data_IF_456278370460
#
_entry.id   IF_456278370460
#
_cell.length_a   1.000
_cell.length_b   1.000
_cell.length_c   1.000
_cell.angle_alpha   90.00
_cell.angle_beta   90.00
_cell.angle_gamma   90.00
#
_symmetry.space_group_name_H-M   'P 1'
#
loop_
_entity.id
_entity.type
_entity.pdbx_description
1 polymer ?
#
# COMPACT_ATOMS: atom_id res chain seq x y z
N UNK A 1 25.04 -50.47 -44.11
CA UNK A 1 24.33 -51.63 -43.29
C UNK A 1 26.07 -52.41 -43.28
N UNK A 2 25.79 -53.12 -41.89
CA UNK A 2 26.75 -54.17 -41.91
C UNK A 2 28.28 -53.30 -41.53
N UNK A 3 29.09 -53.65 -40.31
CA UNK A 3 29.21 -54.09 -38.94
C UNK A 3 30.73 -53.81 -38.55
N UNK A 4 30.68 -54.06 -37.52
CA UNK A 4 32.32 -54.57 -37.07
C UNK A 4 32.45 -55.48 -37.00
N UNK A 5 34.45 -55.91 -37.57
CA UNK A 5 34.75 -56.23 -36.69
C UNK A 5 36.04 -55.47 -35.91
N UNK A 6 37.33 -55.25 -35.22
CA UNK A 6 37.24 -56.26 -33.65
C UNK A 6 38.89 -56.68 -34.29
N UNK A 7 39.42 -55.96 -33.06
CA UNK A 7 40.94 -56.06 -32.49
C UNK A 7 42.01 -56.02 -33.08
N UNK A 8 42.99 -55.84 -32.82
CA UNK A 8 44.67 -55.82 -32.13
C UNK A 8 45.39 -54.95 -31.98
N UNK A 9 45.77 -54.90 -30.62
CA UNK A 9 46.48 -53.87 -29.93
C UNK A 9 48.39 -54.64 -30.18
N UNK A 10 48.81 -53.73 -30.26
CA UNK A 10 50.38 -54.37 -29.96
C UNK A 10 51.06 -52.61 -28.78
N UNK A 11 51.17 -52.70 -27.80
CA UNK A 11 51.66 -52.03 -26.70
C UNK A 11 52.93 -51.30 -26.97
N UNK A 12 53.16 -50.04 -26.63
CA UNK A 12 54.59 -49.53 -26.04
C UNK A 12 53.98 -48.30 -24.98
N UNK A 13 55.11 -48.08 -23.68
CA UNK A 13 54.81 -47.94 -22.63
C UNK A 13 54.69 -46.64 -22.75
N UNK A 14 53.37 -46.72 -21.17
CA UNK A 14 53.56 -45.73 -20.91
C UNK A 14 54.42 -44.83 -19.64
N UNK A 15 54.75 -43.51 -19.97
CA UNK A 15 55.15 -42.70 -18.85
C UNK A 15 54.13 -41.63 -18.45
N UNK A 16 53.79 -41.94 -17.79
CA UNK A 16 52.87 -40.23 -17.42
C UNK A 16 53.22 -39.89 -15.85
N UNK A 17 53.75 -38.86 -16.10
CA UNK A 17 54.36 -38.23 -15.22
C UNK A 17 53.11 -37.70 -14.18
N UNK A 18 53.33 -37.76 -12.87
CA UNK A 18 52.01 -37.89 -12.10
C UNK A 18 52.26 -36.59 -11.41
N UNK A 19 51.96 -34.97 -12.10
CA UNK A 19 51.83 -33.87 -11.16
C UNK A 19 51.02 -33.63 -9.95
N UNK A 20 51.71 -33.56 -8.90
CA UNK A 20 51.17 -33.62 -7.20
C UNK A 20 50.71 -32.38 -7.56
N UNK A 21 49.41 -32.04 -7.56
CA UNK A 21 48.63 -30.53 -7.49
C UNK A 21 48.72 -30.48 -5.87
N UNK A 22 49.72 -29.36 -4.78
CA UNK A 22 49.69 -29.37 -3.74
C UNK A 22 47.43 -29.13 -3.36
N UNK A 23 47.04 -29.77 -2.52
CA UNK A 23 45.86 -29.69 -1.77
C UNK A 23 45.75 -27.81 -0.81
N UNK A 24 45.77 -27.02 -1.54
CA UNK A 24 45.59 -26.18 -0.62
C UNK A 24 44.45 -26.48 0.13
N UNK A 25 44.81 -26.34 1.71
CA UNK A 25 43.99 -26.51 3.22
C UNK A 25 43.70 -25.32 2.80
N UNK A 26 42.76 -24.77 2.58
CA UNK A 26 41.88 -23.75 2.87
C UNK A 26 41.71 -23.75 4.40
N UNK A 27 42.54 -22.95 5.24
CA UNK A 27 42.49 -22.54 6.28
C UNK A 27 41.32 -21.19 6.32
N UNK A 28 40.19 -21.44 6.80
CA UNK A 28 39.53 -20.66 7.37
C UNK A 28 39.67 -20.29 8.75
N UNK A 29 40.40 -19.26 8.68
CA UNK A 29 40.55 -18.27 9.39
C UNK A 29 40.20 -17.17 9.77
N UNK A 30 38.64 -17.02 10.33
CA UNK A 30 37.80 -16.50 10.58
C UNK A 30 38.71 -15.38 11.27
N UNK A 31 39.15 -14.51 10.34
CA UNK A 31 39.27 -13.20 10.34
C UNK A 31 38.16 -12.09 11.56
N UNK A 32 37.74 -12.18 12.50
CA UNK A 32 37.03 -11.34 13.37
C UNK A 32 36.66 -10.59 12.43
N UNK A 33 35.92 -10.14 11.71
CA UNK A 33 35.13 -9.09 10.85
C UNK A 33 34.71 -8.19 12.44
N UNK A 34 35.42 -7.22 12.33
CA UNK A 34 34.34 -6.06 13.94
C UNK A 34 33.31 -5.70 12.94
N UNK A 35 32.32 -5.77 13.59
CA UNK A 35 30.91 -5.53 12.77
C UNK A 35 30.81 -4.52 11.94
N UNK A 36 30.93 -4.63 10.74
CA UNK A 36 30.85 -3.28 9.75
C UNK A 36 29.75 -2.21 10.27
N UNK A 37 30.27 -1.48 10.37
CA UNK A 37 29.06 -0.25 11.12
C UNK A 37 28.04 -0.33 9.35
N UNK A 38 26.39 -0.51 9.69
CA UNK A 38 25.81 -0.99 8.57
C UNK A 38 25.56 0.62 7.80
N UNK A 39 25.62 1.23 7.11
CA UNK A 39 25.09 2.50 6.61
C UNK A 39 23.82 1.96 6.39
N UNK A 40 22.74 2.35 6.90
CA UNK A 40 21.05 2.47 7.23
C UNK A 40 20.37 3.48 6.26
N UNK A 41 21.03 4.31 5.85
CA UNK A 41 20.59 4.99 4.51
C UNK A 41 21.01 4.25 3.50
N UNK A 42 22.40 3.98 2.86
CA UNK A 42 22.13 2.83 1.69
C UNK A 42 21.29 1.49 2.03
N UNK A 43 21.66 1.14 2.81
CA UNK A 43 20.74 -0.41 2.65
C UNK A 43 19.00 0.38 2.85
N UNK A 44 18.39 1.25 3.51
CA UNK A 44 17.00 1.68 3.05
C UNK A 44 17.05 2.06 1.59
N UNK A 45 17.40 2.98 1.17
CA UNK A 45 17.75 3.21 -0.23
C UNK A 45 17.61 2.20 -1.45
N UNK A 46 18.47 1.28 -0.81
CA UNK A 46 18.64 0.39 -2.65
C UNK A 46 17.00 -0.57 -2.32
N UNK A 47 16.32 -0.20 -1.54
CA UNK A 47 14.58 -0.97 -1.29
C UNK A 47 13.88 0.23 -1.98
N UNK A 48 14.19 1.28 -2.20
CA UNK A 48 12.93 2.25 -2.70
C UNK A 48 12.07 2.03 -3.11
N UNK A 49 10.81 1.90 -2.85
CA UNK A 49 9.39 1.68 -3.66
C UNK A 49 9.34 2.48 -4.97
N UNK A 50 9.13 1.91 -6.07
CA UNK A 50 8.80 2.68 -7.65
C UNK A 50 8.16 2.15 -8.12
N UNK A 51 6.58 3.01 -8.83
CA UNK A 51 6.07 2.65 -9.30
C UNK A 51 5.89 3.38 -10.29
N UNK A 52 5.90 2.60 -11.72
CA UNK A 52 5.93 2.87 -12.62
C UNK A 52 4.67 2.81 -13.73
N UNK A 53 3.59 2.82 -13.56
CA UNK A 53 2.29 2.93 -14.17
C UNK A 53 0.75 3.09 -13.24
N UNK A 54 -0.33 3.37 -13.41
CA UNK A 54 -1.47 3.70 -12.89
C UNK A 54 -1.38 2.17 -12.21
N UNK A 55 -1.99 2.06 -10.77
CA UNK A 55 -2.91 0.91 -10.31
C UNK A 55 -4.16 1.21 -9.66
N UNK A 56 -4.76 0.88 -9.21
CA UNK A 56 -5.88 1.27 -8.58
C UNK A 56 -6.35 0.73 -7.29
N UNK A 57 -5.23 -0.51 -6.92
CA UNK A 57 -5.24 -1.39 -6.13
C UNK A 57 -4.59 -1.47 -4.88
N UNK A 58 -3.31 -0.76 -5.84
CA UNK A 58 -2.13 -0.79 -4.52
C UNK A 58 -1.74 0.90 -4.94
N UNK A 59 -2.11 1.37 -3.15
CA UNK A 59 -1.52 3.11 -3.21
C UNK A 59 -0.31 2.75 -2.49
N UNK A 60 0.44 3.79 -2.66
CA UNK A 60 1.35 4.11 -1.70
C UNK A 60 1.03 4.79 -0.68
N UNK A 61 1.22 5.34 0.42
CA UNK A 61 0.75 5.72 1.43
C UNK A 61 1.85 6.30 2.20
N UNK A 62 1.43 7.32 2.68
CA UNK A 62 2.47 8.02 3.73
C UNK A 62 1.94 8.58 5.33
N UNK A 63 2.27 8.27 6.07
CA UNK A 63 1.88 8.73 7.98
C UNK A 63 2.90 8.83 8.52
N UNK A 64 2.26 9.36 9.92
CA UNK A 64 3.15 9.62 11.43
C UNK A 64 3.12 8.53 12.51
N UNK A 65 2.17 7.48 12.15
CA UNK A 65 1.74 6.98 13.24
C UNK A 65 0.14 6.91 13.64
N UNK A 66 -0.48 8.24 13.94
CA UNK A 66 -1.25 8.66 13.98
C UNK A 66 -2.20 9.08 13.13
N UNK A 67 -1.84 9.17 11.83
CA UNK A 67 -2.96 9.46 10.71
C UNK A 67 -2.00 8.85 9.36
N UNK A 68 -2.48 8.81 8.55
CA UNK A 68 -2.37 8.22 7.27
C UNK A 68 -2.71 8.81 5.84
N UNK A 69 -2.37 8.61 4.78
CA UNK A 69 -2.81 8.86 3.49
C UNK A 69 -2.32 8.00 2.52
N UNK A 70 -3.66 7.48 1.82
CA UNK A 70 -2.79 6.90 0.66
C UNK A 70 -3.24 7.66 -0.72
N UNK A 71 -2.69 7.06 -1.38
CA UNK A 71 -2.51 8.62 -2.82
C UNK A 71 -2.41 7.24 -4.11
N UNK A 72 -3.44 8.09 -5.39
CA UNK A 72 -2.77 7.21 -6.53
C UNK A 72 -1.53 7.62 -7.44
N UNK A 73 -0.88 7.69 -8.34
CA UNK A 73 -0.20 7.77 -9.23
C UNK A 73 0.33 9.54 -9.24
N UNK A 74 -0.92 10.57 -8.99
CA UNK A 74 -0.72 11.68 -8.80
C UNK A 74 0.18 12.06 -7.38
N UNK A 75 0.31 11.33 -6.48
CA UNK A 75 1.18 11.60 -5.06
C UNK A 75 -0.48 12.07 -4.62
N UNK A 76 -1.75 12.25 -4.81
CA UNK A 76 -2.64 12.60 -4.06
C UNK A 76 -3.88 11.76 -4.11
N UNK A 77 -4.99 11.67 -4.03
CA UNK A 77 -6.00 10.81 -4.83
C UNK A 77 -6.82 11.79 -5.44
N UNK A 78 -6.61 11.44 -6.44
CA UNK A 78 -7.20 12.23 -7.56
C UNK A 78 -8.25 11.40 -8.79
N UNK A 79 -8.05 10.32 -8.97
CA UNK A 79 -8.39 8.84 -9.99
C UNK A 79 -9.35 7.98 -9.00
N UNK A 80 -8.74 7.92 -7.82
CA UNK A 80 -9.05 7.17 -6.90
C UNK A 80 -9.21 7.24 -5.47
N UNK A 81 -10.44 7.12 -4.95
CA UNK A 81 -10.54 7.70 -3.72
C UNK A 81 -10.08 6.63 -2.38
N UNK A 82 -8.73 5.91 -1.97
CA UNK A 82 -7.88 5.71 -1.32
C UNK A 82 -8.36 6.53 -0.41
N UNK A 83 -7.91 5.58 1.17
CA UNK A 83 -8.14 5.85 2.48
C UNK A 83 -7.32 7.05 2.85
N UNK A 84 -7.95 7.99 3.56
CA UNK A 84 -7.29 8.55 4.82
C UNK A 84 -7.74 8.06 6.04
N UNK A 85 -6.82 8.05 6.71
CA UNK A 85 -7.21 7.32 8.21
C UNK A 85 -6.38 8.07 9.47
N UNK A 86 -7.18 7.74 10.39
CA UNK A 86 -6.33 8.19 12.07
C UNK A 86 -6.80 7.20 12.74
N UNK A 87 -5.97 7.81 13.88
CA UNK A 87 -6.51 6.97 14.76
C UNK A 87 -7.92 7.53 15.93
N UNK A 88 -7.96 8.91 15.66
CA UNK A 88 -8.97 9.65 16.48
C UNK A 88 -10.26 9.65 15.18
N UNK A 89 -10.41 9.67 14.13
CA UNK A 89 -11.72 8.85 13.10
C UNK A 89 -12.45 7.97 13.06
N UNK A 90 -13.13 8.20 14.11
CA UNK A 90 -13.99 6.96 14.06
C UNK A 90 -16.03 7.30 14.06
N UNK A 91 -16.08 6.48 13.00
CA UNK A 91 -17.93 6.74 13.55
C UNK A 91 -18.60 5.52 13.95
N UNK A 92 -19.81 6.39 14.11
CA UNK A 92 -20.74 5.10 14.65
C UNK A 92 -22.46 5.04 14.12
N UNK A 93 -22.93 4.43 13.23
CA UNK A 93 -24.11 3.77 12.79
C UNK A 93 -25.13 3.64 13.97
N UNK A 94 -26.40 4.46 13.83
CA UNK A 94 -27.60 3.95 15.11
C UNK A 94 -27.56 2.54 14.78
N UNK A 95 -28.58 2.15 16.09
CA UNK A 95 -29.07 0.66 16.16
C UNK A 95 -29.75 0.53 15.36
N UNK A 96 -29.78 -1.30 14.98
CA UNK A 96 -30.84 -1.56 13.81
C UNK A 96 -32.47 -1.10 14.43
N UNK A 97 -33.03 -0.75 13.92
CA UNK A 97 -34.56 -0.27 13.90
C UNK A 97 -35.23 -1.89 14.41
N UNK A 98 -35.94 -1.58 16.13
CA UNK A 98 -36.60 -2.42 16.95
C UNK A 98 -35.35 -3.51 17.57
N UNK A 99 -34.13 -3.64 17.24
CA UNK A 99 -32.85 -3.87 18.24
C UNK A 99 -32.82 -3.50 19.15
N UNK A 100 -32.34 -4.05 20.49
CA UNK A 100 -31.86 -3.44 21.37
C UNK A 100 -30.15 -4.42 21.57
N UNK A 101 -28.99 -3.69 22.15
CA UNK A 101 -28.11 -4.16 22.27
C UNK A 101 -28.04 -5.75 23.27
N UNK A 102 -29.08 -5.44 24.08
CA UNK A 102 -29.44 -6.92 25.22
C UNK A 102 -30.14 -7.64 24.21
N UNK A 103 -30.25 -8.21 23.00
CA UNK A 103 -30.92 -8.90 22.22
C UNK A 103 -29.93 -10.13 21.88
N UNK A 104 -28.53 -9.15 21.61
CA UNK A 104 -27.39 -10.19 21.38
C UNK A 104 -27.26 -11.18 22.34
N UNK A 105 -26.77 -12.44 22.37
CA UNK A 105 -26.51 -13.73 23.15
C UNK A 105 -24.90 -14.20 22.90
N UNK A 106 -24.28 -14.33 23.75
CA UNK A 106 -23.06 -15.14 23.20
C UNK A 106 -23.18 -16.80 23.47
N UNK A 107 -22.31 -16.49 22.33
CA UNK A 107 -22.67 -18.58 21.65
C UNK A 107 -21.95 -19.52 22.19
N UNK A 108 -22.05 -20.71 22.72
CA UNK A 108 -21.28 -21.67 23.42
C UNK A 108 -20.20 -22.37 22.17
N UNK A 109 -19.08 -21.87 22.92
CA UNK A 109 -17.71 -22.73 21.91
C UNK A 109 -17.09 -23.37 22.99
N UNK A 110 -16.43 -24.49 22.66
CA UNK A 110 -15.67 -25.68 22.75
C UNK A 110 -14.06 -25.34 22.80
N UNK A 111 -13.72 -25.10 23.84
CA UNK A 111 -12.27 -24.58 24.11
C UNK A 111 -11.89 -25.74 25.33
N UNK A 112 -10.97 -26.51 24.58
CA UNK A 112 -9.78 -27.58 25.68
C UNK A 112 -10.99 -28.84 26.37
N UNK A 113 -12.18 -29.17 25.86
CA UNK A 113 -13.28 -29.67 26.23
C UNK A 113 -14.19 -29.12 27.25
N UNK A 114 -14.31 -28.03 27.38
CA UNK A 114 -15.30 -27.01 28.36
C UNK A 114 -16.26 -26.14 27.29
N UNK A 115 -17.27 -26.50 27.02
CA UNK A 115 -18.40 -25.30 26.74
C UNK A 115 -18.11 -23.66 27.65
N UNK A 116 -17.79 -22.91 27.07
CA UNK A 116 -18.03 -21.29 27.12
C UNK A 116 -18.51 -20.15 26.67
N UNK A 117 -19.10 -19.76 27.36
CA UNK A 117 -19.63 -18.50 25.96
C UNK A 117 -18.88 -17.76 25.69
N UNK A 118 -19.21 -17.63 24.19
CA UNK A 118 -18.08 -16.54 23.69
C UNK A 118 -18.78 -15.38 22.83
N UNK A 119 -18.47 -14.13 22.16
CA UNK A 119 -18.87 -13.16 21.70
C UNK A 119 -18.64 -13.50 20.09
N UNK A 120 -19.13 -14.67 20.03
CA UNK A 120 -19.97 -15.21 18.18
C UNK A 120 -20.38 -14.37 17.50
N UNK A 121 -20.82 -14.54 16.03
CA UNK A 121 -22.10 -14.28 15.45
C UNK A 121 -23.11 -15.37 15.92
N UNK A 122 -24.34 -14.15 16.16
CA UNK A 122 -25.50 -15.33 16.94
C UNK A 122 -26.35 -15.49 15.66
N UNK A 123 -26.48 -16.27 15.50
CA UNK A 123 -27.35 -17.08 13.72
C UNK A 123 -29.06 -16.76 13.97
N UNK A 124 -29.38 -16.28 15.28
CA UNK A 124 -31.15 -16.03 15.80
C UNK A 124 -30.67 -14.39 15.36
N UNK A 125 -29.61 -13.61 16.21
CA UNK A 125 -29.35 -12.28 15.95
C UNK A 125 -28.78 -11.68 15.07
N UNK A 126 -28.69 -11.88 13.87
CA UNK A 126 -27.19 -11.97 12.63
C UNK A 126 -27.40 -10.03 12.86
N UNK A 127 -28.57 -8.93 12.81
CA UNK A 127 -28.35 -7.60 12.41
C UNK A 127 -27.76 -7.15 13.97
N UNK A 128 -27.96 -7.37 15.16
CA UNK A 128 -27.51 -6.63 16.19
C UNK A 128 -26.13 -7.42 16.11
N UNK A 129 -25.91 -8.49 16.13
CA UNK A 129 -24.70 -9.13 15.95
C UNK A 129 -23.53 -8.41 14.89
N UNK A 130 -23.78 -7.73 13.61
CA UNK A 130 -23.32 -7.33 12.73
C UNK A 130 -23.03 -5.86 13.25
N UNK A 131 -23.92 -5.30 13.46
CA UNK A 131 -23.73 -4.06 14.54
C UNK A 131 -22.90 -3.71 15.52
N UNK A 132 -22.69 -4.49 15.95
CA UNK A 132 -21.99 -4.88 17.26
C UNK A 132 -20.43 -5.11 16.99
N UNK A 133 -20.18 -5.96 15.92
CA UNK A 133 -18.97 -6.30 15.13
C UNK A 133 -18.51 -4.85 14.68
N UNK A 134 -19.51 -4.28 13.98
CA UNK A 134 -18.95 -3.14 13.27
C UNK A 134 -19.13 -1.89 13.30
N UNK A 135 -19.39 -2.03 14.92
CA UNK A 135 -19.58 -0.65 15.49
C UNK A 135 -19.06 0.00 16.97
N UNK A 136 -17.45 0.60 16.98
CA UNK A 136 -17.61 1.83 16.36
C UNK A 136 -16.88 1.08 15.20
N UNK A 137 -16.47 1.75 14.28
CA UNK A 137 -15.67 1.67 13.22
C UNK A 137 -14.81 3.03 12.38
N UNK A 138 -13.39 2.45 12.00
CA UNK A 138 -12.74 3.85 11.81
C UNK A 138 -13.11 3.96 10.49
N UNK A 139 -13.38 5.16 10.49
CA UNK A 139 -13.68 6.63 9.30
C UNK A 139 -12.84 6.57 8.24
N UNK A 140 -13.08 6.69 7.03
CA UNK A 140 -12.08 7.57 6.17
C UNK A 140 -12.22 9.26 5.97
N UNK A 141 -11.49 9.55 6.86
CA UNK A 141 -11.60 11.36 6.86
C UNK A 141 -11.95 11.95 5.65
N UNK A 142 -11.55 11.71 3.93
CA UNK A 142 -12.23 12.33 3.16
C UNK A 142 -11.09 12.40 2.25
N UNK A 143 -10.73 13.09 1.08
CA UNK A 143 -10.18 12.74 -0.31
C UNK A 143 -9.55 14.17 -0.30
N UNK A 144 -8.56 14.39 -0.81
CA UNK A 144 -7.83 15.84 -1.21
C UNK A 144 -6.93 14.90 -2.51
N UNK A 145 -7.34 15.61 -4.13
CA UNK A 145 -6.98 15.54 -4.99
C UNK A 145 -6.72 16.58 -5.74
N UNK A 146 -6.18 16.30 -7.02
CA UNK A 146 -6.08 17.64 -8.45
C UNK A 146 -7.45 17.21 -9.05
N UNK A 147 -7.94 18.37 -9.89
CA UNK A 147 -8.81 18.24 -11.34
C UNK A 147 -7.57 18.57 -12.11
N UNK A 148 -7.34 17.94 -13.20
CA UNK A 148 -6.87 18.25 -14.03
C UNK A 148 -7.10 18.93 -15.41
N UNK A 149 -7.27 19.77 -16.05
CA UNK A 149 -8.03 20.27 -17.33
C UNK A 149 -7.30 19.74 -18.25
N UNK A 150 -7.68 19.35 -19.58
CA UNK A 150 -7.08 19.41 -20.82
C UNK A 150 -7.09 20.13 -21.47
N UNK A 151 -6.80 20.44 -22.90
CA UNK A 151 -6.79 21.64 -23.78
C UNK A 151 -8.10 22.16 -24.22
N UNK A 152 -8.77 20.74 -24.29
CA UNK A 152 -10.49 20.97 -24.66
C UNK A 152 -11.43 21.15 -23.31
N UNK A 153 -10.62 21.56 -22.07
CA UNK A 153 -11.27 21.87 -20.82
C UNK A 153 -11.80 20.98 -20.30
N UNK A 154 -11.90 19.92 -20.57
CA UNK A 154 -12.35 18.72 -20.17
C UNK A 154 -11.45 18.16 -18.92
N UNK A 155 -11.55 17.69 -17.71
CA UNK A 155 -11.39 16.78 -16.95
C UNK A 155 -10.52 16.17 -17.13
N UNK A 156 -8.90 15.61 -16.85
CA UNK A 156 -7.91 14.64 -17.56
C UNK A 156 -8.64 13.05 -16.54
N UNK A 157 -8.62 12.38 -17.37
CA UNK A 157 -8.58 10.53 -16.35
C UNK A 157 -7.30 10.01 -16.40
N UNK A 158 -7.40 8.42 -15.84
CA UNK A 158 -6.24 8.06 -15.17
C UNK A 158 -5.55 7.66 -16.74
N UNK A 159 -6.19 7.04 -18.07
CA UNK A 159 -5.67 6.66 -19.05
C UNK A 159 -5.10 7.72 -19.58
N UNK A 160 -5.50 9.38 -19.59
CA UNK A 160 -4.23 10.71 -19.96
C UNK A 160 -3.31 10.50 -19.55
N UNK A 161 -2.86 10.29 -18.26
CA UNK A 161 -1.35 9.74 -17.69
C UNK A 161 -0.11 9.40 -18.64
N UNK A 162 0.83 9.90 -18.48
CA UNK A 162 1.92 9.51 -19.29
C UNK A 162 3.38 9.74 -18.67
N UNK A 163 4.37 8.84 -18.69
CA UNK A 163 5.40 9.26 -17.91
C UNK A 163 5.30 8.81 -16.60
N UNK A 164 4.50 7.83 -16.26
CA UNK A 164 4.31 8.09 -14.54
C UNK A 164 5.57 6.91 -13.84
N UNK A 165 6.27 7.72 -12.86
CA UNK A 165 6.76 7.57 -11.94
C UNK A 165 6.43 8.08 -10.59
N UNK A 166 6.30 6.96 -9.58
CA UNK A 166 6.52 7.83 -8.18
C UNK A 166 7.02 6.72 -7.34
N UNK A 167 7.81 7.52 -6.71
CA UNK A 167 8.79 7.53 -5.80
C UNK A 167 8.06 7.21 -4.16
N UNK A 168 8.62 6.25 -2.93
CA UNK A 168 8.69 6.33 -1.49
C UNK A 168 9.57 6.81 -1.23
N UNK A 169 10.39 7.74 -1.12
CA UNK A 169 11.34 7.59 -0.09
C UNK A 169 11.47 7.02 1.41
N UNK A 170 11.69 5.74 1.53
CA UNK A 170 11.44 5.49 3.15
C UNK A 170 12.70 6.19 4.42
N UNK A 171 13.28 6.85 4.06
CA UNK A 171 13.88 7.48 4.81
C UNK A 171 13.90 8.93 5.11
N UNK A 172 13.11 9.62 4.21
CA UNK A 172 12.27 10.90 4.89
C UNK A 172 11.17 10.66 4.68
N UNK A 173 10.49 10.02 4.36
CA UNK A 173 8.80 9.91 4.57
C UNK A 173 8.56 10.58 3.36
N UNK A 174 9.00 10.82 2.35
CA UNK A 174 8.41 11.56 1.14
C UNK A 174 8.40 10.93 0.05
N UNK A 175 7.14 10.97 -0.65
CA UNK A 175 6.19 10.51 -2.05
C UNK A 175 6.77 11.41 -2.77
N UNK A 176 7.86 11.20 -3.97
CA UNK A 176 7.37 11.98 -5.54
C UNK A 176 6.69 11.11 -6.39
N UNK A 177 5.80 12.24 -6.90
CA UNK A 177 5.10 11.74 -8.44
C UNK A 177 5.65 12.46 -8.92
N UNK A 178 5.99 11.69 -10.27
CA UNK A 178 6.15 12.71 -11.62
C UNK A 178 5.38 11.98 -13.00
N UNK A 179 4.65 12.97 -13.47
CA UNK A 179 3.81 12.29 -14.78
C UNK A 179 3.64 13.53 -15.89
N UNK A 180 2.85 13.40 -17.14
CA UNK A 180 2.75 14.12 -17.90
C UNK A 180 0.92 13.96 -18.19
N UNK A 181 0.40 14.85 -18.89
CA UNK A 181 -1.07 15.03 -19.11
C UNK A 181 -0.73 16.14 -20.39
N UNK A 182 -1.06 15.47 -21.46
CA UNK A 182 -1.04 16.28 -23.09
C UNK A 182 0.69 16.85 -22.93
N UNK A 183 1.63 15.75 -22.80
CA UNK A 183 3.51 16.50 -22.79
C UNK A 183 3.47 17.44 -22.03
N UNK A 184 2.65 17.76 -21.17
CA UNK A 184 3.22 18.45 -19.95
C UNK A 184 3.52 18.05 -18.65
N UNK A 185 4.95 18.48 -18.13
CA UNK A 185 5.07 17.50 -16.46
C UNK A 185 4.29 18.20 -15.47
N UNK A 186 4.10 17.14 -14.79
CA UNK A 186 3.64 17.66 -13.38
C UNK A 186 4.15 16.68 -12.67
N UNK A 187 5.10 17.41 -11.28
CA UNK A 187 5.52 16.80 -10.43
C UNK A 187 4.73 17.09 -9.14
N UNK A 188 4.46 16.15 -8.40
CA UNK A 188 4.03 16.04 -6.53
C UNK A 188 5.12 15.70 -6.21
N UNK A 189 5.05 16.36 -4.83
CA UNK A 189 5.77 15.72 -3.45
C UNK A 189 4.78 15.75 -2.25
N UNK A 190 4.69 14.75 -1.79
CA UNK A 190 3.40 14.71 -0.71
C UNK A 190 4.29 13.84 1.18
N UNK A 191 3.92 14.57 1.52
CA UNK A 191 4.17 14.18 2.93
C UNK A 191 3.67 14.40 4.18
N UNK A 192 3.33 13.61 5.05
CA UNK A 192 2.45 14.14 6.55
C UNK A 192 3.75 14.31 7.39
N UNK A 193 2.92 15.23 8.31
CA UNK A 193 3.66 16.42 8.94
C UNK A 193 4.27 15.11 10.22
N UNK A 194 5.37 15.30 10.96
CA UNK A 194 5.90 14.43 12.03
C UNK A 194 4.90 14.55 13.41
N UNK A 195 4.18 15.62 13.49
CA UNK A 195 3.82 15.23 14.78
C UNK A 195 2.42 16.14 15.44
N UNK A 196 1.47 16.69 13.67
CA UNK A 196 0.49 17.00 13.54
C UNK A 196 -0.08 16.15 12.76
N UNK A 197 -1.41 15.69 12.18
CA UNK A 197 -2.03 15.36 11.61
C UNK A 197 -2.35 15.69 10.37
N UNK A 198 -1.68 15.85 9.61
CA UNK A 198 -1.96 17.02 8.38
C UNK A 198 -1.29 16.21 7.22
N UNK A 199 -1.18 16.73 6.00
CA UNK A 199 -0.96 16.02 4.63
C UNK A 199 -0.60 17.56 3.86
N UNK A 200 0.45 17.45 3.54
CA UNK A 200 0.89 18.45 2.67
C UNK A 200 1.42 18.06 1.24
N UNK A 201 1.38 18.66 0.50
CA UNK A 201 1.48 18.36 -1.20
C UNK A 201 1.79 19.83 -2.22
N UNK A 202 3.38 19.78 -2.49
CA UNK A 202 3.96 20.34 -3.31
C UNK A 202 3.39 20.29 -4.75
N UNK A 203 3.00 21.07 -5.58
CA UNK A 203 2.58 20.95 -7.12
C UNK A 203 3.24 21.79 -7.47
N UNK A 204 4.59 21.31 -8.76
CA UNK A 204 5.06 21.92 -9.71
C UNK A 204 4.53 21.75 -11.16
N UNK A 205 4.05 22.44 -11.93
CA UNK A 205 3.84 22.30 -13.46
C UNK A 205 3.40 23.65 -14.26
N UNK A 206 3.69 23.64 -14.90
CA UNK A 206 2.96 25.34 -16.22
C UNK A 206 1.52 24.98 -15.62
N UNK A 207 0.80 24.42 -16.20
CA UNK A 207 -0.64 24.12 -15.99
C UNK A 207 -0.98 25.10 -14.31
N UNK A 208 -0.13 25.00 -13.41
CA UNK A 208 -0.70 25.45 -12.79
C UNK A 208 -1.04 27.00 -12.81
N UNK A 209 0.14 27.59 -13.51
CA UNK A 209 -0.19 29.17 -13.83
C UNK A 209 -1.23 29.02 -15.12
N UNK A 210 -1.37 28.39 -15.63
CA UNK A 210 -2.25 28.32 -16.81
C UNK A 210 -3.55 27.94 -16.16
N UNK A 211 -4.08 27.42 -14.78
CA UNK A 211 -5.02 27.85 -14.31
C UNK A 211 -5.96 26.27 -14.56
N UNK A 212 -4.90 25.48 -15.21
CA UNK A 212 -5.48 23.62 -15.44
C UNK A 212 -5.18 22.84 -14.12
N UNK A 213 -4.77 23.56 -13.67
CA UNK A 213 -4.84 22.56 -11.86
C UNK A 213 -5.08 23.36 -11.14
N UNK A 214 -6.52 22.38 -10.46
CA UNK A 214 -7.27 23.06 -8.96
C UNK A 214 -6.77 21.93 -7.79
N UNK A 215 -6.97 22.36 -6.84
CA UNK A 215 -7.56 21.25 -6.08
C UNK A 215 -8.67 21.20 -5.56
N UNK A 216 -9.41 19.63 -5.34
CA UNK A 216 -10.96 19.94 -4.36
C UNK A 216 -10.23 18.58 -2.76
N UNK A 217 -11.47 19.01 -2.14
CA UNK A 217 -11.46 18.52 -0.95
C UNK A 217 -13.10 17.57 -1.26
N UNK A 218 -13.22 16.73 -0.75
CA UNK A 218 -14.75 15.74 -0.46
C UNK A 218 -14.35 14.86 0.68
N UNK A 219 -15.59 14.59 0.92
CA UNK A 219 -15.88 13.96 2.35
C UNK A 219 -16.96 12.60 2.01
N UNK A 220 -16.43 11.65 2.48
CA UNK A 220 -17.89 10.08 2.15
C UNK A 220 -18.59 10.02 3.24
N UNK A 221 -19.62 10.01 3.44
CA UNK A 221 -21.23 9.86 4.39
C UNK A 221 -20.32 8.20 4.57
N UNK A 222 -21.45 7.49 5.71
CA UNK A 222 -21.20 6.35 5.77
C UNK A 222 -22.21 4.92 4.56
N UNK A 223 -21.83 4.20 4.41
CA UNK A 223 -22.31 3.47 3.56
C UNK A 223 -22.41 1.99 4.07
N UNK A 224 -22.57 1.72 4.82
CA UNK A 224 -22.87 0.44 5.91
C UNK A 224 -22.13 -0.89 5.34
N UNK A 225 -21.19 -0.25 4.53
CA UNK A 225 -19.96 -1.25 4.20
C UNK A 225 -19.27 -1.96 5.72
N UNK A 226 -18.41 -3.51 5.55
CA UNK A 226 -17.71 -3.47 6.50
C UNK A 226 -16.10 -4.48 5.57
N UNK A 227 -15.07 -4.01 5.94
CA UNK A 227 -13.76 -4.30 5.31
C UNK A 227 -14.08 -4.46 3.52
N UNK A 228 -14.21 -3.07 3.02
CA UNK A 228 -14.45 -3.32 1.46
C UNK A 228 -13.37 -2.26 1.13
N UNK A 229 -13.13 -2.10 -0.12
CA UNK A 229 -12.32 -1.03 -0.81
C UNK A 229 -13.23 0.27 -1.10
N UNK A 230 -12.18 1.45 -0.47
CA UNK A 230 -12.72 2.93 -0.51
C UNK A 230 -14.22 2.96 -0.18
N UNK A 231 -13.87 2.48 1.36
CA UNK A 231 -15.44 2.27 2.59
C UNK A 231 -15.74 4.17 2.54
N UNK A 232 -16.98 4.06 1.91
CA UNK A 232 -17.49 5.58 2.32
C UNK A 232 -18.60 5.44 1.06
N UNK A 233 -19.49 6.41 1.00
CA UNK A 233 -20.71 6.59 -0.06
C UNK A 233 -20.15 8.34 -0.61
N UNK A 234 -19.46 8.23 -1.33
CA UNK A 234 -18.87 9.85 -1.56
C UNK A 234 -19.87 10.88 -2.35
N UNK A 235 -20.92 9.80 -2.91
CA UNK A 235 -22.12 10.56 -3.46
C UNK A 235 -23.18 11.58 -2.64
N UNK A 236 -23.27 11.18 -1.10
CA UNK A 236 -23.59 11.53 0.21
C UNK A 236 -22.72 12.60 0.65
N UNK A 237 -22.86 14.04 -0.18
CA UNK A 237 -22.41 15.34 0.77
C UNK A 237 -23.17 15.68 2.16
N UNK A 238 -24.63 14.71 2.35
CA UNK A 238 -24.52 15.65 3.64
C UNK A 238 -24.81 14.62 4.97
N UNK A 239 -24.38 13.67 4.54
CA UNK A 239 -24.02 12.26 5.68
C UNK A 239 -22.91 12.66 6.64
N UNK A 240 -21.85 13.68 6.38
CA UNK A 240 -20.86 13.78 7.27
C UNK A 240 -21.15 14.97 8.32
N UNK A 241 -22.38 14.40 9.21
CA UNK A 241 -22.73 15.21 10.38
C UNK A 241 -21.84 14.77 11.81
N UNK A 242 -21.12 16.16 12.17
CA UNK A 242 -20.30 15.99 13.52
C UNK A 242 -21.18 16.04 14.62
N UNK A 243 -21.18 15.40 15.53
CA UNK A 243 -21.95 15.22 16.62
C UNK A 243 -21.05 16.59 17.40
N UNK A 244 -21.79 17.49 17.84
CA UNK A 244 -20.83 18.68 18.57
C UNK A 244 -21.05 17.89 19.83
#
# INVERSE_FOLDING_TARGET
MKKLPGKFFRALPLGIAISTLPMASNSCVNAADKPQKIDRKALVERHKVVLTHFDSGRPLQVGNGEFAFGMDATGLQSFVPFNTMSHWGWGSSPLPAGTKVSDYQMQPYEIGGRKVLMPMADPNHPEITRWLTGNPHASNLGRLGLVILKTDGNPAQAEDLTGIKQELDMWTGLITSHFSVEGQPITVTTAVHPTIDAVAAKVVSTLVEAGRISAFIDFPGDDGREGGTFIGNWNDWNGHSVKA
#
